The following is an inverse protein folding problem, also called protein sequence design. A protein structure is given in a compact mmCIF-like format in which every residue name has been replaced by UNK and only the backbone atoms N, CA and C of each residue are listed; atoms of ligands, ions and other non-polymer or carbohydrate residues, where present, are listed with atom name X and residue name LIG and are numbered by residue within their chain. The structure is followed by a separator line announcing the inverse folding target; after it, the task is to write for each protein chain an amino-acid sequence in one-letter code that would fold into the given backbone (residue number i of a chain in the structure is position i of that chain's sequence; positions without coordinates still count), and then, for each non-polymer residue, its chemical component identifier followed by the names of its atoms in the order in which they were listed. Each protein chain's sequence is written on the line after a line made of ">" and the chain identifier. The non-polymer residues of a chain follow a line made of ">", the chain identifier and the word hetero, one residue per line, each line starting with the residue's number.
data_IF_675601937372
#
_entry.id   IF_675601937372
#
_cell.length_a   1.000
_cell.length_b   1.000
_cell.length_c   1.000
_cell.angle_alpha   90.00
_cell.angle_beta   90.00
_cell.angle_gamma   90.00
#
_symmetry.space_group_name_H-M   'P 1'
#
loop_
_entity.id
_entity.type
_entity.pdbx_description
1 polymer ?
#
# COMPACT_ATOMS: atom_id res chain seq x y z
N UNK A 1 6.93 31.97 -3.70
CA UNK A 1 5.98 30.90 -3.14
C UNK A 1 5.31 30.23 -4.35
N UNK A 2 4.26 31.05 -5.30
CA UNK A 2 3.76 30.18 -6.08
C UNK A 2 4.66 29.12 -7.32
N UNK A 3 5.78 29.90 -7.53
CA UNK A 3 6.77 29.06 -8.84
C UNK A 3 6.98 27.67 -7.71
N UNK A 4 7.64 27.77 -6.97
CA UNK A 4 7.87 26.46 -6.41
C UNK A 4 7.22 24.89 -6.58
N UNK A 5 6.00 25.60 -6.10
CA UNK A 5 4.87 24.20 -6.53
C UNK A 5 4.44 23.81 -7.29
N UNK A 6 4.93 25.07 -8.69
CA UNK A 6 5.04 24.34 -9.89
C UNK A 6 5.76 23.74 -10.33
N UNK A 7 6.72 23.85 -10.49
CA UNK A 7 8.09 23.30 -10.85
C UNK A 7 8.46 21.96 -10.01
N UNK A 8 8.06 21.31 -8.71
CA UNK A 8 7.75 20.60 -8.17
C UNK A 8 6.58 19.76 -8.42
N UNK A 9 5.45 20.12 -9.24
CA UNK A 9 4.54 19.61 -9.88
C UNK A 9 4.99 19.01 -10.84
N UNK A 10 5.87 19.53 -11.64
CA UNK A 10 6.25 19.24 -12.99
C UNK A 10 7.11 18.36 -13.03
N UNK A 11 8.52 18.33 -11.74
CA UNK A 11 9.26 17.25 -11.40
C UNK A 11 8.44 16.09 -11.28
N UNK A 12 7.44 16.09 -10.29
CA UNK A 12 6.80 14.94 -10.21
C UNK A 12 5.99 14.25 -11.02
N UNK A 13 5.53 15.17 -12.09
CA UNK A 13 5.09 14.96 -13.06
C UNK A 13 6.24 13.68 -14.15
N UNK A 14 6.91 14.71 -14.29
CA UNK A 14 8.14 13.71 -15.08
C UNK A 14 8.48 12.07 -14.49
N UNK A 15 8.89 12.55 -13.43
CA UNK A 15 9.34 11.64 -12.36
C UNK A 15 8.15 10.09 -12.58
N UNK A 16 7.04 10.54 -12.42
CA UNK A 16 5.63 9.40 -12.90
C UNK A 16 5.78 8.92 -13.98
N UNK A 17 6.02 9.83 -15.24
CA UNK A 17 6.69 9.47 -16.93
C UNK A 17 7.40 8.05 -16.47
N UNK A 18 8.43 8.77 -16.12
CA UNK A 18 9.82 7.65 -16.14
C UNK A 18 10.09 6.83 -15.33
N UNK A 19 8.81 6.49 -14.36
CA UNK A 19 8.94 5.30 -13.35
C UNK A 19 8.10 4.62 -14.91
N UNK A 20 7.00 4.88 -14.75
CA UNK A 20 6.01 4.36 -15.34
C UNK A 20 6.31 3.22 -16.72
N UNK A 21 7.42 4.40 -17.68
CA UNK A 21 7.95 3.95 -18.94
C UNK A 21 9.24 2.59 -18.50
N UNK A 22 9.78 2.72 -17.41
CA UNK A 22 10.82 1.60 -17.04
C UNK A 22 10.18 0.70 -16.23
N UNK A 23 8.66 0.40 -16.11
CA UNK A 23 8.03 -0.56 -15.82
C UNK A 23 6.84 -1.37 -16.96
N UNK A 24 6.67 -0.65 -17.76
CA UNK A 24 6.10 -1.07 -18.66
C UNK A 24 5.55 -2.12 -18.65
N UNK A 25 6.71 -2.91 -19.23
CA UNK A 25 6.90 -4.75 -19.35
C UNK A 25 6.09 -5.40 -17.86
N UNK A 26 6.14 -4.53 -16.80
CA UNK A 26 5.76 -4.97 -15.55
C UNK A 26 3.96 -5.18 -15.04
N UNK A 27 3.27 -4.67 -16.38
CA UNK A 27 2.12 -3.83 -16.13
C UNK A 27 0.79 -4.79 -16.03
N UNK A 28 1.11 -6.09 -16.34
CA UNK A 28 -0.16 -7.07 -16.45
C UNK A 28 -0.04 -8.54 -16.02
N UNK A 29 0.65 -8.60 -15.10
CA UNK A 29 1.70 -9.72 -14.22
C UNK A 29 2.12 -10.78 -15.36
N UNK A 30 2.82 -9.98 -16.51
CA UNK A 30 3.54 -11.17 -17.72
C UNK A 30 4.64 -11.14 -16.43
N UNK A 31 5.07 -12.08 -16.87
CA UNK A 31 5.80 -13.29 -16.17
C UNK A 31 6.06 -13.70 -14.81
N UNK A 32 4.65 -13.38 -14.38
CA UNK A 32 3.88 -13.91 -12.84
C UNK A 32 3.40 -15.17 -13.15
N UNK A 33 4.69 -16.41 -12.60
CA UNK A 33 4.05 -17.83 -12.71
C UNK A 33 3.30 -18.67 -11.52
N UNK A 34 3.28 -17.39 -10.11
CA UNK A 34 1.94 -17.62 -9.19
C UNK A 34 0.92 -17.62 -9.72
N UNK A 35 0.12 -18.26 -9.56
CA UNK A 35 -1.24 -18.12 -10.27
C UNK A 35 -1.99 -17.36 -9.33
N UNK A 36 -1.49 -17.14 -8.00
CA UNK A 36 -2.51 -16.33 -7.21
C UNK A 36 -1.61 -14.74 -7.24
N UNK A 37 -0.28 -14.72 -7.19
CA UNK A 37 0.44 -13.62 -7.57
C UNK A 37 0.03 -12.81 -8.70
N UNK A 38 -0.60 -13.42 -10.45
CA UNK A 38 -1.22 -13.23 -11.55
C UNK A 38 -2.63 -12.58 -10.60
N UNK A 39 -3.27 -13.53 -10.33
CA UNK A 39 -4.61 -13.17 -9.88
C UNK A 39 -4.89 -11.24 -8.58
N UNK A 40 -3.80 -11.65 -8.01
CA UNK A 40 -3.26 -10.21 -7.28
C UNK A 40 -3.33 -9.62 -7.82
N UNK A 41 -2.34 -9.56 -8.86
CA UNK A 41 -1.65 -8.13 -9.91
C UNK A 41 -3.18 -8.23 -11.20
N UNK A 42 -3.88 -9.05 -11.29
CA UNK A 42 -5.09 -8.61 -12.14
C UNK A 42 -6.10 -8.08 -12.10
N UNK A 43 -6.27 -8.47 -10.99
CA UNK A 43 -8.17 -8.30 -10.09
C UNK A 43 -7.96 -7.64 -9.12
N UNK A 44 -6.64 -6.97 -8.94
CA UNK A 44 -6.58 -6.16 -7.48
C UNK A 44 -5.76 -5.61 -7.41
N UNK A 45 -4.46 -5.16 -7.97
CA UNK A 45 -3.66 -3.95 -8.29
C UNK A 45 -3.75 -3.66 -8.88
N UNK A 46 -4.20 -4.05 -10.83
CA UNK A 46 -4.43 -3.77 -11.35
C UNK A 46 -5.68 -3.22 -12.58
N UNK A 47 -6.67 -3.65 -11.48
CA UNK A 47 -7.72 -3.48 -11.24
C UNK A 47 -8.75 -2.20 -12.12
N UNK A 48 -9.12 -2.23 -12.76
CA UNK A 48 -9.58 -0.86 -13.49
C UNK A 48 -11.28 -0.55 -13.62
N UNK A 49 -12.01 -1.80 -13.02
CA UNK A 49 -13.49 -1.54 -12.88
C UNK A 49 -13.81 0.29 -11.79
N UNK A 50 -15.00 0.28 -12.71
CA UNK A 50 -15.86 1.34 -11.95
C UNK A 50 -16.56 0.63 -10.85
N UNK A 51 -15.67 0.79 -9.59
CA UNK A 51 -16.82 0.54 -8.28
C UNK A 51 -18.03 1.83 -8.48
N UNK A 52 -19.24 1.48 -7.90
CA UNK A 52 -19.87 2.13 -7.40
C UNK A 52 -19.68 3.23 -6.14
N UNK A 53 -18.71 2.69 -5.43
CA UNK A 53 -18.35 2.82 -3.97
C UNK A 53 -17.21 4.18 -4.39
N UNK A 54 -16.68 4.24 -5.89
CA UNK A 54 -15.57 5.74 -5.65
C UNK A 54 -16.41 6.74 -6.13
N UNK A 55 -17.39 6.25 -7.05
CA UNK A 55 -18.02 8.15 -7.03
C UNK A 55 -18.35 8.53 -5.36
N UNK A 56 -19.19 7.74 -4.99
CA UNK A 56 -19.60 8.27 -2.96
C UNK A 56 -18.17 8.68 -2.56
N UNK A 57 -16.79 7.99 -2.56
CA UNK A 57 -15.74 8.21 -1.94
C UNK A 57 -15.34 9.84 -3.22
N UNK A 58 -15.35 9.86 -4.21
CA UNK A 58 -15.00 11.20 -4.75
C UNK A 58 -15.96 12.25 -4.65
N UNK A 59 -17.31 12.01 -4.35
CA UNK A 59 -17.91 13.18 -3.84
C UNK A 59 -17.84 13.57 -2.09
N UNK A 60 -17.22 13.04 -1.66
CA UNK A 60 -17.37 12.82 -0.20
C UNK A 60 -15.37 13.41 -0.25
N UNK A 61 -14.68 13.14 -0.49
CA UNK A 61 -12.98 13.39 -0.84
C UNK A 61 -12.66 14.11 -2.01
N UNK A 62 -13.35 15.50 -2.36
CA UNK A 62 -13.03 15.76 -3.87
C UNK A 62 -11.56 17.07 -3.69
N UNK A 63 -10.79 17.13 -2.37
CA UNK A 63 -9.70 17.57 -2.90
C UNK A 63 -8.57 16.52 -2.69
N UNK A 64 -8.56 15.33 -2.79
CA UNK A 64 -7.42 14.16 -2.71
C UNK A 64 -6.86 14.50 -4.10
N UNK A 65 -5.25 14.64 -4.14
CA UNK A 65 -4.41 14.57 -4.71
C UNK A 65 -4.08 13.26 -5.52
N UNK A 66 -3.66 13.29 -6.84
CA UNK A 66 -4.29 12.09 -8.28
C UNK A 66 -3.30 11.08 -7.26
N UNK A 67 -2.84 10.98 -6.63
CA UNK A 67 -1.49 9.56 -6.06
C UNK A 67 -2.05 9.17 -4.86
N UNK A 68 -2.90 9.98 -3.82
CA UNK A 68 -3.48 9.71 -2.69
C UNK A 68 -4.43 8.88 -3.12
N UNK A 69 -5.60 9.74 -4.04
CA UNK A 69 -6.66 8.80 -4.70
C UNK A 69 -6.70 7.63 -5.47
N UNK A 70 -5.28 7.58 -5.41
CA UNK A 70 -5.08 6.40 -6.62
C UNK A 70 -5.00 4.94 -5.50
N UNK A 71 -4.35 5.28 -4.46
CA UNK A 71 -3.45 4.65 -3.28
C UNK A 71 -4.45 4.36 -2.81
N UNK A 72 -5.59 5.63 -2.32
CA UNK A 72 -6.98 4.91 -1.73
C UNK A 72 -7.82 4.04 -2.46
N UNK A 73 -7.87 3.95 -4.02
CA UNK A 73 -8.42 2.82 -4.71
C UNK A 73 -8.01 1.82 -4.64
N UNK A 74 -6.95 1.34 -3.96
CA UNK A 74 -6.34 0.85 -4.14
C UNK A 74 -6.38 -0.55 -2.52
N UNK A 75 -6.69 0.61 -2.40
CA UNK A 75 -7.19 0.64 -0.54
C UNK A 75 -8.44 -0.31 -0.25
N UNK A 76 -9.12 0.65 -0.81
CA UNK A 76 -10.47 -0.36 -1.16
C UNK A 76 -10.94 -1.78 -1.97
N UNK A 77 -9.47 -2.24 -3.06
CA UNK A 77 -9.64 -2.97 -3.62
C UNK A 77 -9.15 -4.21 -2.90
N UNK A 78 -7.91 -3.94 -2.18
CA UNK A 78 -7.01 -4.57 -1.19
C UNK A 78 -8.49 -5.33 0.07
N UNK A 79 -9.27 -4.30 0.33
CA UNK A 79 -10.18 -4.06 1.72
C UNK A 79 -11.59 -5.39 1.15
N UNK A 80 -12.23 -5.18 0.06
CA UNK A 80 -12.59 -5.86 -0.75
C UNK A 80 -12.49 -7.30 -1.51
N UNK A 81 -11.32 -7.58 -1.74
CA UNK A 81 -10.59 -8.96 -1.92
C UNK A 81 -10.28 -9.58 -0.50
N UNK A 82 -9.58 -8.79 0.24
CA UNK A 82 -9.14 -9.65 1.93
C UNK A 82 -9.70 -9.72 2.86
N UNK A 83 -11.20 -9.23 2.56
CA UNK A 83 -12.37 -9.06 3.63
C UNK A 83 -11.53 -9.14 4.90
N UNK A 84 -11.52 -8.47 5.53
CA UNK A 84 -10.07 -7.92 6.81
C UNK A 84 -11.36 -7.85 8.19
N UNK A 85 -11.15 -8.42 9.27
CA UNK A 85 -11.58 -8.19 10.09
C UNK A 85 -11.46 -6.85 11.22
N UNK A 86 -10.11 -6.86 10.94
CA UNK A 86 -9.46 -5.57 11.42
C UNK A 86 -8.31 -4.60 10.89
N UNK A 87 -8.43 -3.41 10.51
CA UNK A 87 -7.49 -2.58 9.84
C UNK A 87 -6.54 -1.73 11.06
N UNK A 88 -5.50 -1.50 10.85
CA UNK A 88 -4.69 -1.15 11.84
C UNK A 88 -3.85 0.11 11.01
N UNK A 89 -3.89 1.33 11.11
CA UNK A 89 -3.76 2.50 10.34
C UNK A 89 -2.56 3.06 11.36
N UNK A 90 -1.81 2.85 10.69
CA UNK A 90 -0.63 3.91 11.49
C UNK A 90 -0.13 4.82 10.27
N UNK A 91 -0.66 5.50 8.91
CA UNK A 91 -0.17 6.36 8.49
C UNK A 91 -1.31 7.55 8.30
N UNK A 92 -0.57 8.40 7.77
CA UNK A 92 -1.33 9.72 7.84
C UNK A 92 -2.42 9.78 6.87
N UNK A 93 -3.17 11.00 6.54
CA UNK A 93 -4.50 11.11 5.60
C UNK A 93 -5.49 9.50 6.03
N UNK A 94 -5.41 9.23 7.44
CA UNK A 94 -6.10 8.48 7.89
C UNK A 94 -7.80 8.28 7.72
N UNK A 95 -8.43 9.33 7.80
CA UNK A 95 -9.64 9.98 7.08
C UNK A 95 -9.94 9.72 5.76
N UNK A 96 -8.89 9.85 4.64
CA UNK A 96 -9.24 9.62 3.55
C UNK A 96 -8.73 7.62 2.93
N UNK A 97 -8.07 7.32 3.75
CA UNK A 97 -7.85 5.77 3.83
C UNK A 97 -8.92 5.24 3.87
N UNK A 98 -9.18 5.48 5.36
CA UNK A 98 -10.03 4.74 5.95
C UNK A 98 -11.52 4.48 5.39
N UNK A 99 -12.00 5.82 5.00
CA UNK A 99 -13.00 5.68 4.04
C UNK A 99 -13.21 4.83 2.89
N UNK A 100 -12.03 4.84 2.31
CA UNK A 100 -12.01 3.63 1.37
C UNK A 100 -11.86 2.64 1.55
N UNK A 101 -11.36 1.96 2.86
CA UNK A 101 -11.05 0.90 3.63
C UNK A 101 -12.24 0.27 3.63
N UNK A 102 -13.05 1.29 4.86
CA UNK A 102 -14.65 0.66 5.11
C UNK A 102 -15.66 0.46 4.07
N UNK A 103 -15.30 1.56 2.66
CA UNK A 103 -16.07 1.30 1.30
C UNK A 103 -16.01 -0.06 0.82
N UNK A 104 -14.62 -0.90 0.61
CA UNK A 104 -13.78 -2.18 0.40
C UNK A 104 -14.70 -3.15 1.25
N UNK A 105 -14.72 -2.79 2.56
CA UNK A 105 -15.04 -3.77 3.69
C UNK A 105 -16.18 -3.51 4.84
N UNK A 106 -17.31 -2.96 4.70
CA UNK A 106 -18.25 -2.62 5.62
C UNK A 106 -17.82 -2.93 7.04
N UNK A 107 -17.87 -4.08 6.93
CA UNK A 107 -17.85 -5.02 8.74
C UNK A 107 -16.28 -4.86 9.16
N UNK A 108 -15.03 -4.46 8.50
CA UNK A 108 -13.84 -4.25 9.01
C UNK A 108 -13.76 -3.38 10.39
N UNK A 109 -13.36 -3.29 11.28
CA UNK A 109 -13.05 -2.79 12.30
C UNK A 109 -12.07 -1.77 11.99
N UNK A 110 -12.01 -0.43 12.49
CA UNK A 110 -10.71 0.35 12.15
C UNK A 110 -10.08 1.09 12.72
N UNK A 111 -8.58 1.17 12.99
CA UNK A 111 -8.01 1.79 14.38
C UNK A 111 -7.03 2.67 13.92
N UNK A 112 -6.92 3.60 14.42
CA UNK A 112 -6.02 4.44 14.07
C UNK A 112 -5.11 5.23 15.31
N UNK A 113 -3.74 5.25 15.34
CA UNK A 113 -2.65 5.83 16.54
C UNK A 113 -2.52 4.98 17.30
N UNK A 114 -2.73 5.17 18.86
CA UNK A 114 -2.57 4.34 19.83
C UNK A 114 -2.99 3.21 19.47
N UNK A 115 -4.27 3.20 19.30
CA UNK A 115 -5.09 2.12 19.16
C UNK A 115 -5.13 0.73 18.26
N UNK A 116 -4.72 1.63 16.61
CA UNK A 116 -4.15 0.76 15.78
C UNK A 116 -2.59 0.04 16.71
N UNK A 117 -1.70 0.97 16.88
CA UNK A 117 -0.49 0.15 17.53
C UNK A 117 -0.90 -0.83 18.68
N UNK A 118 -1.95 -0.91 19.27
CA UNK A 118 -2.29 -1.88 20.23
C UNK A 118 -2.74 -3.51 19.40
N UNK A 119 -3.42 -2.59 18.67
CA UNK A 119 -3.80 -3.83 17.35
C UNK A 119 -3.32 -4.95 16.67
N UNK A 120 -2.21 -4.62 16.85
CA UNK A 120 -1.34 -4.83 14.89
C UNK A 120 -1.07 -6.18 15.25
N UNK A 121 -1.35 -7.05 16.74
CA UNK A 121 -0.70 -8.16 16.30
C UNK A 121 -2.39 -9.00 15.86
N UNK A 122 -3.50 -8.16 15.97
CA UNK A 122 -4.65 -8.71 15.60
C UNK A 122 -5.41 -7.99 14.22
N UNK A 123 -4.31 -7.26 13.49
CA UNK A 123 -4.92 -6.68 12.84
C UNK A 123 -4.14 -7.78 11.03
N UNK A 124 -5.89 -7.52 10.79
CA UNK A 124 -5.19 -8.54 9.12
C UNK A 124 -5.19 -7.50 8.04
N UNK A 125 -5.12 -6.13 8.08
CA UNK A 125 -4.29 -5.63 7.32
C UNK A 125 -3.85 -4.03 8.12
N UNK A 126 -2.79 -4.35 8.16
CA UNK A 126 -1.58 -2.96 8.97
C UNK A 126 -0.87 -1.66 7.73
N UNK A 127 -1.39 -0.67 7.82
CA UNK A 127 -1.11 0.47 7.02
C UNK A 127 -0.18 1.59 7.40
N UNK A 128 1.15 1.69 6.69
CA UNK A 128 2.17 2.71 7.27
C UNK A 128 2.62 3.36 6.40
N UNK A 129 2.02 4.64 6.82
CA UNK A 129 3.43 5.79 5.75
C UNK A 129 4.72 6.48 6.57
N UNK A 130 5.45 6.94 5.86
CA UNK A 130 6.42 7.63 6.47
C UNK A 130 5.94 8.69 7.68
N UNK A 131 6.98 9.25 8.48
CA UNK A 131 7.25 10.05 9.62
C UNK A 131 8.33 10.72 9.31
N UNK A 132 8.48 12.38 9.57
CA UNK A 132 9.93 12.52 9.45
C UNK A 132 10.99 12.15 10.40
N UNK A 133 11.01 11.23 11.44
CA UNK A 133 11.84 10.52 11.61
C UNK A 133 12.23 9.45 11.61
N UNK A 134 13.29 9.43 10.70
CA UNK A 134 13.55 7.73 10.04
C UNK A 134 13.97 7.01 10.85
N UNK A 135 14.09 7.22 12.00
CA UNK A 135 14.30 5.69 13.36
C UNK A 135 13.20 5.33 13.75
N UNK A 136 12.17 6.69 13.98
CA UNK A 136 10.57 6.20 14.38
C UNK A 136 10.43 5.23 13.29
N UNK A 137 10.33 5.90 11.91
CA UNK A 137 9.74 5.06 10.98
C UNK A 137 10.53 3.53 11.20
N UNK A 138 11.62 2.80 11.23
CA UNK A 138 12.22 1.76 11.11
C UNK A 138 11.34 0.85 12.43
N UNK A 139 11.53 1.68 13.52
CA UNK A 139 10.61 1.09 14.86
C UNK A 139 9.10 0.34 15.09
N UNK A 140 8.63 1.59 13.68
CA UNK A 140 6.95 1.11 13.59
C UNK A 140 6.67 0.01 12.22
N UNK A 141 8.06 0.09 11.07
CA UNK A 141 8.05 -0.83 10.23
C UNK A 141 8.03 -2.58 10.90
N UNK A 142 9.80 -2.37 11.90
CA UNK A 142 9.91 -4.15 12.44
C UNK A 142 8.83 -3.75 13.65
N UNK A 143 8.11 -3.31 14.11
CA UNK A 143 6.86 -3.72 15.38
C UNK A 143 5.66 -4.68 13.89
N UNK A 144 5.52 -3.79 13.18
CA UNK A 144 4.31 -4.36 12.44
C UNK A 144 4.53 -5.49 11.36
N UNK A 145 6.17 -5.91 11.49
CA UNK A 145 6.42 -6.91 10.44
C UNK A 145 6.79 -7.65 11.84
N UNK A 146 6.66 -7.39 12.54
CA UNK A 146 6.88 -8.82 13.81
C UNK A 146 5.30 -8.82 14.36
N UNK A 147 4.75 -8.33 14.62
CA UNK A 147 3.00 -8.52 14.81
C UNK A 147 2.19 -9.14 13.51
N UNK A 148 2.55 -9.19 12.56
CA UNK A 148 2.11 -9.41 11.59
C UNK A 148 2.07 -11.27 11.62
N UNK A 149 0.69 -11.93 11.43
CA UNK A 149 0.31 -13.49 11.64
C UNK A 149 0.01 -13.63 10.33
N UNK A 150 -0.18 -15.22 9.94
CA UNK A 150 -0.46 -15.77 8.90
C UNK A 150 -1.57 -15.37 8.48
N UNK A 151 -1.53 -14.79 7.06
CA UNK A 151 -2.64 -14.59 6.37
C UNK A 151 -2.89 -12.38 6.57
N UNK A 152 -2.33 -11.91 7.37
CA UNK A 152 -2.22 -10.41 7.54
C UNK A 152 -1.20 -9.93 6.46
N UNK A 153 -1.39 -8.65 6.30
CA UNK A 153 -1.00 -7.94 5.11
C UNK A 153 -0.26 -6.84 5.37
N UNK A 154 0.58 -6.01 5.18
CA UNK A 154 1.28 -5.23 5.29
C UNK A 154 1.21 -3.69 4.45
N UNK A 155 0.72 -2.56 4.32
CA UNK A 155 0.76 -1.73 2.92
C UNK A 155 2.06 -0.67 3.88
N UNK A 156 2.89 -0.25 3.30
CA UNK A 156 3.85 0.53 3.15
C UNK A 156 4.15 1.58 2.28
N UNK A 157 3.56 2.81 2.28
CA UNK A 157 3.33 4.09 1.49
C UNK A 157 5.16 4.50 1.52
N UNK A 158 5.06 5.22 0.00
CA UNK A 158 6.51 5.66 -0.20
C UNK A 158 7.70 5.05 -0.05
N UNK A 159 7.63 3.61 -0.34
CA UNK A 159 8.71 2.94 -0.45
C UNK A 159 10.08 3.00 -1.33
N UNK A 160 9.95 3.89 -2.25
CA UNK A 160 11.19 4.41 -3.00
C UNK A 160 10.77 6.44 -2.66
N UNK A 161 10.53 6.64 -2.28
CA UNK A 161 10.35 8.53 -1.89
C UNK A 161 10.53 9.05 -0.78
N UNK A 162 10.71 7.98 0.05
CA UNK A 162 11.06 8.12 1.52
C UNK A 162 12.60 7.54 1.81
N UNK A 163 13.66 8.03 2.61
CA UNK A 163 14.36 7.23 2.57
C UNK A 163 14.60 6.29 3.84
N UNK A 164 14.15 6.45 4.80
CA UNK A 164 14.00 5.37 5.65
C UNK A 164 12.96 4.35 5.32
N UNK A 165 11.63 4.24 4.79
CA UNK A 165 10.86 3.69 3.78
C UNK A 165 11.85 2.70 3.11
N UNK A 166 12.61 3.64 2.25
CA UNK A 166 13.49 2.71 1.33
C UNK A 166 14.22 1.94 1.84
N UNK A 167 14.92 2.13 2.72
CA UNK A 167 16.04 0.83 3.77
C UNK A 167 15.08 0.08 4.16
N UNK A 168 14.09 0.49 5.18
CA UNK A 168 13.11 -1.13 5.43
C UNK A 168 12.57 -1.88 4.55
N UNK A 169 12.09 -1.18 3.37
CA UNK A 169 11.81 -1.82 2.31
C UNK A 169 13.04 -2.63 1.88
N UNK A 170 13.97 -2.29 1.63
CA UNK A 170 15.61 -2.86 1.07
C UNK A 170 15.16 -4.33 2.48
N UNK A 171 15.47 -4.09 3.27
CA UNK A 171 15.61 -5.37 4.25
C UNK A 171 14.71 -5.89 4.19
N UNK A 172 13.74 -6.09 4.13
CA UNK A 172 11.94 -6.82 3.92
C UNK A 172 12.20 -7.48 2.81
N UNK A 173 12.64 -7.09 1.72
CA UNK A 173 12.74 -7.86 0.30
C UNK A 173 14.34 -8.49 0.16
N UNK A 174 15.55 -8.19 0.66
CA UNK A 174 16.36 -9.09 0.98
C UNK A 174 16.01 -10.24 2.42
N UNK A 175 15.94 -9.75 3.54
CA UNK A 175 15.87 -10.34 4.69
C UNK A 175 15.34 -11.50 5.30
N UNK A 176 14.00 -10.72 4.82
CA UNK A 176 12.92 -11.46 5.42
C UNK A 176 11.71 -12.81 4.83
N UNK A 177 12.13 -14.15 5.18
CA UNK A 177 11.94 -14.90 4.45
C UNK A 177 10.14 -15.26 5.41
N UNK A 178 10.06 -16.12 3.72
CA UNK A 178 8.08 -16.64 3.97
C UNK A 178 7.33 -15.54 3.58
N UNK A 179 7.74 -14.46 3.33
CA UNK A 179 6.50 -13.43 2.26
C UNK A 179 6.61 -13.11 1.26
N UNK A 180 5.39 -12.50 1.07
CA UNK A 180 5.70 -12.03 -1.02
C UNK A 180 5.18 -10.74 -0.97
N UNK A 181 6.06 -10.22 -1.97
CA UNK A 181 6.44 -8.57 -1.61
C UNK A 181 5.54 -7.89 -2.96
N UNK A 182 4.88 -6.99 -3.23
CA UNK A 182 4.93 -6.11 -4.47
C UNK A 182 5.39 -5.04 -4.54
N UNK A 183 6.34 -4.57 -5.39
CA UNK A 183 6.64 -3.39 -5.44
C UNK A 183 5.67 -2.42 -6.60
N UNK A 184 5.22 -1.50 -5.95
CA UNK A 184 4.06 -0.31 -6.48
C UNK A 184 4.85 0.47 -6.78
N UNK A 185 6.07 1.11 -6.49
CA UNK A 185 6.17 2.25 -6.38
C UNK A 185 6.11 2.93 -5.57
N UNK A 186 5.07 3.55 -5.49
CA UNK A 186 4.73 4.27 -4.50
C UNK A 186 3.89 3.87 -3.01
N UNK A 187 3.86 2.67 -2.93
CA UNK A 187 3.66 1.80 -2.30
C UNK A 187 4.32 0.17 -2.02
N UNK A 188 4.47 -0.33 -0.97
CA UNK A 188 4.98 -1.88 -1.14
C UNK A 188 3.49 -2.58 -0.63
N UNK A 189 3.48 -3.52 -0.76
CA UNK A 189 2.38 -4.82 -0.47
C UNK A 189 3.24 -5.83 0.42
N UNK A 190 3.41 -6.35 1.18
CA UNK A 190 4.27 -7.65 2.03
C UNK A 190 2.84 -8.50 2.39
N UNK A 191 2.63 -9.65 2.39
CA UNK A 191 1.81 -10.48 2.08
C UNK A 191 2.47 -11.66 3.02
N UNK A 192 2.03 -12.52 4.36
CA UNK A 192 2.74 -13.14 5.23
C UNK A 192 1.08 -14.59 4.85
N UNK A 193 2.33 -15.52 3.88
CA UNK A 193 1.30 -16.67 4.01
C UNK A 193 2.72 -17.67 3.96
N UNK A 194 2.68 -18.46 4.71
CA UNK A 194 3.44 -19.55 5.51
C UNK A 194 3.62 -20.90 4.36
N UNK A 195 2.67 -21.10 3.47
CA UNK A 195 2.42 -22.10 2.40
C UNK A 195 3.30 -21.82 1.02
N UNK A 196 3.66 -20.37 0.96
CA UNK A 196 4.32 -19.32 -0.19
C UNK A 196 5.89 -19.33 -0.16
N UNK A 197 6.67 -19.74 -0.87
CA UNK A 197 7.65 -19.42 -1.24
C UNK A 197 8.34 -17.92 -1.22
N UNK A 198 9.09 -17.26 -0.87
CA UNK A 198 9.58 -15.73 -0.61
C UNK A 198 9.49 -15.46 -2.35
N UNK A 199 9.24 -14.29 -2.63
CA UNK A 199 8.77 -14.00 -3.96
C UNK A 199 8.59 -12.58 -4.31
N UNK A 200 9.50 -11.66 -4.26
CA UNK A 200 9.62 -10.33 -4.64
C UNK A 200 9.13 -9.79 -6.34
N UNK A 201 7.71 -9.25 -6.52
CA UNK A 201 7.30 -8.48 -7.47
C UNK A 201 7.29 -7.42 -7.67
N UNK A 202 8.40 -6.70 -8.26
CA UNK A 202 7.80 -4.94 -9.02
C UNK A 202 6.49 -4.61 -10.17
N UNK A 203 5.58 -4.35 -9.79
CA UNK A 203 5.11 -4.12 -10.56
C UNK A 203 4.16 -2.59 -11.25
N UNK A 204 3.89 -2.20 -12.06
CA UNK A 204 3.73 -1.44 -12.52
C UNK A 204 2.36 -0.59 -12.32
N UNK A 205 2.33 0.39 -11.58
CA UNK A 205 0.94 0.71 -11.19
C UNK A 205 0.65 1.87 -10.95
#
# INVERSE_FOLDING_TARGET
>A
MMINNVADSCKQQILRGVVWLSRIHRCRGFGIQSPWAYRMVRYVINEHCPYYGYADMERALPHLDALTRKTAKLCFRLSNHLQPRLIADLGAQQKAYGAYFRAGCRRAAYKTGEAAMAAMTEADIIRISPVDDEFAVSLVVDAAMSSAHEGSMVLLHDIHRHAGMRRCWQTIVEQTPGVVTFDLYYCGLVFFEKKRYKQNYIINF
#
